data_IF_675471593198
#
_entry.id   IF_675471593198
#
_cell.length_a   1.000
_cell.length_b   1.000
_cell.length_c   1.000
_cell.angle_alpha   90.00
_cell.angle_beta   90.00
_cell.angle_gamma   90.00
#
_symmetry.space_group_name_H-M   'P 1'
#
loop_
_entity.id
_entity.type
_entity.pdbx_description
1 polymer ?
#
# COMPACT_ATOMS: atom_id res chain seq x y z
N UNK A 1 -8.36 8.89 11.58
CA UNK A 1 -8.33 7.37 10.74
C UNK A 1 -6.91 6.55 11.32
N UNK A 2 -6.89 5.52 11.71
CA UNK A 2 -5.65 4.47 11.36
C UNK A 2 -5.38 4.17 10.40
N UNK A 3 -4.32 4.10 9.65
CA UNK A 3 -4.20 3.50 7.89
C UNK A 3 -3.34 2.60 8.59
N UNK A 4 -3.52 1.78 7.88
CA UNK A 4 -2.92 0.28 8.17
C UNK A 4 -2.91 -0.59 6.62
N UNK A 5 -2.22 -1.04 5.71
CA UNK A 5 -1.79 -2.02 5.39
C UNK A 5 -1.42 -3.51 5.23
N UNK A 6 -2.34 -4.16 4.47
CA UNK A 6 -2.24 -5.80 4.49
C UNK A 6 -1.92 -6.26 3.37
N UNK A 7 -1.93 -7.48 3.59
CA UNK A 7 -1.15 -8.58 2.18
C UNK A 7 -1.43 -9.52 2.30
N UNK A 8 -2.06 -10.04 0.76
CA UNK A 8 -2.06 -11.53 1.03
C UNK A 8 -1.34 -11.78 -0.55
N UNK A 9 -1.55 -12.90 -0.82
CA UNK A 9 -0.59 -13.76 -1.58
C UNK A 9 -1.89 -14.71 -2.46
N UNK A 10 -1.91 -14.44 -3.59
CA UNK A 10 -2.81 -15.82 -4.85
C UNK A 10 -1.64 -16.81 -5.20
N UNK A 11 -2.63 -18.12 -5.64
CA UNK A 11 -2.35 -18.77 -6.34
C UNK A 11 -1.58 -18.46 -7.46
N UNK A 12 -0.64 -18.90 -8.12
CA UNK A 12 -0.14 -18.68 -9.25
C UNK A 12 -1.39 -19.09 -10.30
N UNK A 13 -1.50 -18.22 -11.53
CA UNK A 13 -2.99 -18.87 -12.50
C UNK A 13 -3.98 -17.85 -11.78
N UNK A 14 -4.16 -17.54 -11.12
CA UNK A 14 -5.24 -17.23 -10.61
C UNK A 14 -5.97 -15.89 -10.74
N UNK A 15 -4.98 -15.10 -11.05
CA UNK A 15 -4.83 -13.48 -10.91
C UNK A 15 -6.02 -12.95 -11.60
N UNK A 16 -6.08 -13.79 -12.70
CA UNK A 16 -7.32 -12.78 -13.60
C UNK A 16 -8.80 -12.89 -13.01
N UNK A 17 -9.39 -14.28 -12.25
CA UNK A 17 -10.15 -14.58 -11.52
C UNK A 17 -10.44 -13.49 -10.12
N UNK A 18 -9.44 -13.59 -9.65
CA UNK A 18 -9.34 -12.42 -8.32
C UNK A 18 -9.52 -11.03 -9.11
N UNK A 19 -9.06 -10.43 -9.78
CA UNK A 19 -9.51 -9.30 -10.42
C UNK A 19 -10.90 -8.80 -10.89
N UNK A 20 -11.21 -10.15 -11.47
CA UNK A 20 -12.49 -10.03 -12.18
C UNK A 20 -13.57 -9.98 -10.76
N UNK A 21 -13.09 -10.68 -9.76
CA UNK A 21 -14.22 -10.93 -8.60
C UNK A 21 -14.40 -9.10 -7.77
N UNK A 22 -13.28 -9.05 -7.85
CA UNK A 22 -12.90 -7.25 -7.13
C UNK A 22 -13.52 -6.55 -8.11
N UNK A 23 -13.49 -6.50 -9.20
CA UNK A 23 -14.20 -5.87 -9.94
C UNK A 23 -16.01 -5.80 -9.68
N UNK A 24 -16.78 -7.01 -9.71
CA UNK A 24 -17.86 -7.25 -9.15
C UNK A 24 -18.22 -7.77 -7.51
N UNK A 25 -17.57 -6.56 -7.26
CA UNK A 25 -17.56 -7.15 -5.58
C UNK A 25 -18.92 -7.16 -5.15
N UNK A 26 -19.85 -7.82 -4.10
CA UNK A 26 -21.08 -7.87 -4.12
C UNK A 26 -21.34 -6.78 -3.16
N UNK A 27 -22.41 -6.27 -3.78
CA UNK A 27 -22.85 -4.76 -2.60
C UNK A 27 -22.69 -4.88 -1.00
N UNK A 28 -23.60 -6.57 -0.31
CA UNK A 28 -23.25 -6.78 1.02
C UNK A 28 -22.07 -6.90 1.34
N UNK A 29 -20.79 -7.02 1.08
CA UNK A 29 -19.29 -7.43 1.32
C UNK A 29 -19.29 -6.02 1.33
N UNK A 30 -19.43 -4.67 0.12
CA UNK A 30 -19.10 -3.46 0.34
C UNK A 30 -19.57 -2.67 1.56
N UNK A 31 -20.89 -2.99 1.85
CA UNK A 31 -21.72 -2.21 2.96
C UNK A 31 -21.15 -2.63 4.43
N UNK A 32 -20.54 -4.33 4.67
CA UNK A 32 -19.84 -4.94 5.59
C UNK A 32 -18.38 -4.01 5.98
N UNK A 33 -17.58 -3.59 4.99
CA UNK A 33 -16.62 -2.98 4.98
C UNK A 33 -16.82 -1.50 5.34
N UNK A 34 -17.91 -1.37 5.04
CA UNK A 34 -17.82 0.34 5.58
C UNK A 34 -19.08 0.92 7.12
N UNK A 35 -19.94 -0.57 7.11
CA UNK A 35 -20.28 -0.45 8.63
C UNK A 35 -19.21 -1.05 9.47
N UNK A 36 -18.24 -1.53 9.16
CA UNK A 36 -17.32 -2.09 9.83
C UNK A 36 -16.21 -1.21 10.49
N UNK A 37 -16.60 0.12 9.81
CA UNK A 37 -15.49 1.63 10.22
C UNK A 37 -14.19 1.72 9.11
N UNK A 38 -14.27 0.54 7.84
CA UNK A 38 -12.98 0.92 7.14
C UNK A 38 -13.55 1.55 5.74
N UNK A 39 -12.65 2.40 5.87
CA UNK A 39 -12.59 3.54 4.60
C UNK A 39 -11.34 3.78 3.60
N UNK A 40 -11.55 4.80 2.46
CA UNK A 40 -10.71 4.15 1.33
C UNK A 40 -9.64 3.41 1.27
N UNK A 41 -10.66 2.05 0.88
CA UNK A 41 -9.54 1.01 0.60
C UNK A 41 -9.36 0.50 -0.63
N UNK A 42 -8.66 0.34 -0.92
CA UNK A 42 -7.28 0.21 -2.19
C UNK A 42 -6.70 -0.85 -2.59
N UNK A 43 -7.01 -1.82 -3.36
CA UNK A 43 -6.26 -3.03 -3.26
C UNK A 43 -5.70 -2.86 -4.74
N UNK A 44 -4.01 -3.00 -4.76
CA UNK A 44 -3.05 -3.33 -5.50
C UNK A 44 -2.62 -4.83 -5.52
N UNK A 45 -2.21 -4.73 -6.62
CA UNK A 45 -1.72 -6.13 -7.36
C UNK A 45 -0.50 -6.41 -8.47
N UNK A 46 0.48 -7.15 -7.92
CA UNK A 46 1.92 -7.18 -8.90
C UNK A 46 1.70 -8.74 -8.79
N UNK A 47 1.58 -9.30 -9.96
CA UNK A 47 1.69 -10.87 -10.02
C UNK A 47 0.91 -11.59 -9.12
N UNK A 48 0.86 -12.13 -8.31
CA UNK A 48 0.73 -13.13 -7.14
C UNK A 48 0.58 -12.31 -5.90
N UNK A 49 0.98 -11.08 -5.96
CA UNK A 49 1.14 -10.04 -4.68
C UNK A 49 0.33 -9.12 -4.66
N UNK A 50 -0.34 -9.03 -3.47
CA UNK A 50 -1.87 -8.43 -3.52
C UNK A 50 -1.25 -7.39 -1.57
N UNK A 51 -1.68 -5.93 -2.10
CA UNK A 51 -1.53 -5.17 -1.20
C UNK A 51 -2.95 -4.17 -1.24
N UNK A 52 -3.48 -4.07 0.17
CA UNK A 52 -4.37 -3.21 0.66
C UNK A 52 -3.91 -2.15 1.49
N UNK A 53 -4.14 -1.41 0.71
CA UNK A 53 -4.35 0.04 1.99
C UNK A 53 -5.73 0.35 2.44
N UNK A 54 -6.06 0.97 3.50
CA UNK A 54 -7.24 1.66 4.24
C UNK A 54 -7.12 2.45 5.64
N UNK A 55 -7.94 3.42 5.59
CA UNK A 55 -7.98 3.77 6.95
C UNK A 55 -9.32 3.52 7.93
N UNK A 56 -8.95 3.05 8.81
CA UNK A 56 -9.99 2.78 10.00
C UNK A 56 -10.05 3.31 10.95
N UNK A 57 -11.20 3.38 11.30
CA UNK A 57 -12.06 3.88 12.65
C UNK A 57 -12.97 2.67 13.12
N UNK A 58 -12.79 2.62 14.97
CA UNK A 58 -11.67 3.66 15.77
C UNK A 58 -10.69 3.33 15.38
N UNK A 59 -9.81 2.10 14.81
CA UNK A 59 -8.67 1.55 14.85
C UNK A 59 -8.60 0.20 13.98
N UNK A 60 -7.44 -0.19 13.47
CA UNK A 60 -7.24 -1.38 12.27
C UNK A 60 -7.83 -3.06 12.96
N UNK A 61 -7.51 -2.85 14.55
CA UNK A 61 -8.08 -4.41 14.93
C UNK A 61 -9.59 -4.55 15.17
N UNK A 62 -9.98 -3.43 15.22
CA UNK A 62 -11.46 -3.03 15.93
C UNK A 62 -12.44 -3.54 14.64
N UNK A 63 -11.79 -2.77 13.46
CA UNK A 63 -12.79 -2.44 12.59
C UNK A 63 -12.25 -4.01 11.68
N UNK A 64 -11.23 -4.52 11.59
CA UNK A 64 -11.31 -6.01 10.96
C UNK A 64 -11.84 -7.01 11.43
N UNK A 65 -12.02 -7.00 12.78
CA UNK A 65 -12.72 -7.91 13.84
C UNK A 65 -14.45 -7.63 13.63
N UNK A 66 -14.58 -6.84 13.65
CA UNK A 66 -16.14 -6.42 12.67
C UNK A 66 -16.28 -6.74 11.28
N UNK A 67 -15.77 -6.34 10.67
CA UNK A 67 -15.66 -6.90 9.39
C UNK A 67 -15.55 -8.20 9.61
N UNK A 68 -14.11 -9.06 10.03
CA UNK A 68 -14.31 -10.88 10.41
C UNK A 68 -15.74 -11.22 10.94
N UNK A 69 -16.32 -10.82 11.56
CA UNK A 69 -17.88 -11.31 12.03
C UNK A 69 -18.97 -11.08 10.98
N UNK A 70 -18.41 -10.38 10.26
CA UNK A 70 -19.94 -9.98 9.54
C UNK A 70 -20.51 -11.40 8.64
N UNK A 71 -21.09 -11.63 8.48
CA UNK A 71 -21.88 -13.16 7.42
C UNK A 71 -21.58 -12.78 6.04
N UNK A 72 -21.41 -11.11 5.39
CA UNK A 72 -20.99 -11.19 4.18
C UNK A 72 -19.79 -11.56 3.74
N UNK A 73 -18.75 -10.95 4.50
CA UNK A 73 -17.28 -11.26 4.89
C UNK A 73 -17.00 -12.40 4.70
N UNK A 74 -17.50 -13.51 5.84
CA UNK A 74 -17.16 -14.86 5.37
C UNK A 74 -17.69 -15.55 4.66
N UNK A 75 -18.83 -15.46 3.92
CA UNK A 75 -19.12 -15.63 2.55
C UNK A 75 -18.19 -15.10 1.44
N UNK A 76 -17.80 -14.17 1.40
CA UNK A 76 -16.51 -13.70 0.61
C UNK A 76 -15.31 -14.41 0.68
N UNK A 77 -14.84 -14.50 2.16
CA UNK A 77 -13.28 -14.91 2.21
C UNK A 77 -13.56 -16.53 1.65
N UNK A 78 -14.26 -17.18 2.05
CA UNK A 78 -15.01 -18.69 1.65
C UNK A 78 -14.93 -18.78 0.20
N UNK A 79 -15.53 -17.99 -0.53
CA UNK A 79 -15.34 -17.97 -2.21
C UNK A 79 -13.83 -17.86 -2.66
N UNK A 80 -12.80 -17.58 -1.76
CA UNK A 80 -11.49 -17.13 -2.10
C UNK A 80 -10.42 -18.29 -1.54
N UNK A 81 -11.09 -19.38 -0.97
CA UNK A 81 -9.92 -20.48 -1.01
C UNK A 81 -9.30 -21.11 -2.21
N UNK A 82 -9.97 -21.62 -3.17
CA UNK A 82 -9.49 -21.53 -4.33
C UNK A 82 -8.41 -20.46 -4.85
N UNK A 83 -8.01 -19.71 -4.61
CA UNK A 83 -7.77 -18.16 -5.57
C UNK A 83 -6.22 -18.03 -4.43
N UNK A 84 -6.76 -17.16 -3.58
CA UNK A 84 -5.56 -17.00 -2.00
C UNK A 84 -5.21 -17.92 -1.71
N UNK A 85 -3.84 -18.25 -1.87
CA UNK A 85 -1.87 -18.71 -1.39
C UNK A 85 -2.23 -18.45 0.54
N UNK A 86 -1.96 -17.03 0.71
CA UNK A 86 -2.25 -17.05 2.14
C UNK A 86 -2.31 -15.35 2.02
N UNK A 87 -3.15 -15.23 3.33
CA UNK A 87 -3.56 -13.94 3.61
C UNK A 87 -3.09 -13.73 5.25
N UNK A 88 -2.56 -15.03 6.33
CA UNK A 88 -2.60 -15.16 7.59
C UNK A 88 -1.17 -15.46 7.75
N UNK A 89 -0.25 -15.15 9.10
CA UNK A 89 0.76 -15.68 9.47
C UNK A 89 0.40 -16.72 9.98
N UNK A 90 1.59 -17.69 10.36
CA UNK A 90 1.47 -19.21 11.10
C UNK A 90 0.52 -19.44 11.84
N UNK A 91 -0.01 -18.00 12.68
CA UNK A 91 -0.24 -17.60 14.01
C UNK A 91 -1.96 -17.61 13.45
N UNK A 92 -2.35 -17.39 12.36
CA UNK A 92 -3.62 -17.04 12.04
C UNK A 92 -3.93 -15.91 11.81
N UNK A 93 -2.83 -14.56 12.63
CA UNK A 93 -3.18 -12.93 12.10
C UNK A 93 -2.87 -13.13 10.93
N UNK A 94 -3.38 -11.68 10.58
CA UNK A 94 -3.55 -11.14 9.11
C UNK A 94 -2.06 -10.69 8.78
N UNK A 95 -1.37 -10.83 7.37
CA UNK A 95 -0.37 -10.35 6.90
C UNK A 95 -0.28 -8.73 7.74
N UNK A 96 0.30 -8.09 8.48
CA UNK A 96 0.28 -6.72 8.47
C UNK A 96 1.45 -6.39 7.99
N UNK A 97 1.28 -4.57 7.54
CA UNK A 97 2.93 -3.96 7.21
C UNK A 97 2.78 -2.94 8.10
N UNK A 98 3.45 -2.44 9.17
CA UNK A 98 3.91 -1.66 10.06
C UNK A 98 3.53 -0.12 9.21
N UNK A 99 3.10 0.91 9.83
CA UNK A 99 3.28 2.24 9.16
C UNK A 99 4.52 2.56 10.16
N UNK A 100 5.63 2.97 8.78
CA UNK A 100 6.95 3.84 9.17
C UNK A 100 7.28 5.25 8.55
N UNK A 101 6.36 6.07 8.25
CA UNK A 101 6.03 7.50 7.55
C UNK A 101 4.83 7.56 6.50
N UNK A 102 4.79 8.66 6.98
CA UNK A 102 3.40 9.67 6.22
C UNK A 102 3.73 10.97 6.35
N UNK A 103 2.87 11.66 5.01
CA UNK A 103 2.62 13.14 5.18
C UNK A 103 1.38 13.13 4.28
N UNK A 104 0.71 14.32 4.29
CA UNK A 104 -0.53 14.68 3.79
C UNK A 104 0.04 16.21 2.94
N UNK A 105 0.84 16.46 1.83
CA UNK A 105 1.17 17.40 0.81
C UNK A 105 -0.01 17.61 -0.39
N UNK A 106 0.25 17.95 -1.18
CA UNK A 106 -0.47 18.03 -2.68
C UNK A 106 -2.17 18.56 -2.11
N UNK A 107 -2.63 17.80 -3.19
CA UNK A 107 -4.33 17.30 -2.78
C UNK A 107 -5.51 18.74 -3.62
N UNK A 108 -4.77 18.96 -4.74
CA UNK A 108 -5.48 19.70 -5.82
C UNK A 108 -5.82 19.28 -6.66
N UNK A 109 -7.36 19.13 -7.47
CA UNK A 109 -7.22 18.58 -8.10
C UNK A 109 -7.45 17.29 -8.48
N UNK A 110 -7.88 16.38 -9.82
CA UNK A 110 -7.75 15.27 -10.41
C UNK A 110 -6.35 14.38 -9.20
N UNK A 111 -7.02 13.51 -9.38
CA UNK A 111 -5.20 12.29 -8.91
C UNK A 111 -5.57 10.57 -8.97
N UNK A 112 -4.56 10.04 -9.13
CA UNK A 112 -3.95 8.52 -9.61
C UNK A 112 -3.48 8.41 -8.12
N UNK A 113 -4.49 7.09 -7.66
CA UNK A 113 -4.08 5.81 -6.51
C UNK A 113 -3.07 4.98 -7.01
N UNK A 114 -1.94 5.32 -6.25
CA UNK A 114 -0.78 4.18 -6.84
C UNK A 114 -0.05 3.37 -5.82
N UNK A 115 0.81 2.11 -5.89
CA UNK A 115 1.70 1.50 -4.93
C UNK A 115 2.60 1.62 -5.88
N UNK A 116 3.99 1.22 -4.87
CA UNK A 116 5.11 0.76 -5.18
C UNK A 116 5.57 0.10 -4.16
N UNK A 117 6.84 -0.69 -4.53
CA UNK A 117 7.17 -1.59 -3.64
C UNK A 117 8.78 -1.43 -3.93
N UNK A 118 9.68 -1.71 -2.50
CA UNK A 118 10.55 -2.05 -2.70
C UNK A 118 11.56 -2.87 -1.38
N UNK A 119 12.56 -3.07 -1.28
CA UNK A 119 13.31 -4.34 -0.58
C UNK A 119 14.56 -3.21 0.07
N UNK A 120 14.66 -3.52 1.19
CA UNK A 120 15.28 -3.09 2.23
C UNK A 120 16.32 -3.86 2.33
N UNK A 121 17.74 -3.94 2.55
CA UNK A 121 18.84 -4.95 3.21
C UNK A 121 18.55 -5.36 4.54
N UNK A 122 18.32 -6.61 5.28
CA UNK A 122 18.09 -7.05 6.34
C UNK A 122 18.59 -6.61 7.35
N UNK A 123 19.85 -6.45 7.18
CA UNK A 123 20.79 -5.96 8.19
C UNK A 123 20.91 -4.44 8.09
N UNK A 124 20.52 -3.18 7.71
CA UNK A 124 20.22 -2.32 7.33
C UNK A 124 18.20 -1.15 7.79
N UNK A 125 17.34 -2.36 8.49
CA UNK A 125 16.26 -1.80 8.83
C UNK A 125 16.29 -0.81 9.79
N UNK A 126 17.00 -1.06 11.14
CA UNK A 126 17.04 0.49 11.47
C UNK A 126 17.47 1.43 10.97
N UNK A 127 18.50 1.47 9.83
CA UNK A 127 19.02 2.41 9.47
C UNK A 127 17.87 3.25 8.33
N UNK A 128 16.92 2.54 7.63
CA UNK A 128 15.96 2.61 6.89
C UNK A 128 14.69 3.36 7.66
N UNK A 129 14.16 2.85 9.08
CA UNK A 129 13.37 3.38 9.92
C UNK A 129 13.46 4.69 10.40
N UNK A 130 15.10 5.11 11.40
CA UNK A 130 15.61 6.50 11.35
C UNK A 130 15.20 6.97 10.59
N UNK A 131 15.15 7.12 9.17
CA UNK A 131 15.32 8.08 7.95
C UNK A 131 13.92 8.66 7.81
N UNK A 132 12.92 7.72 7.94
CA UNK A 132 11.57 7.68 8.04
C UNK A 132 10.80 8.60 9.06
N UNK A 133 11.72 7.99 10.34
CA UNK A 133 11.05 8.76 11.74
C UNK A 133 11.31 9.98 11.62
N UNK A 134 12.54 10.74 10.96
CA UNK A 134 13.20 12.14 10.92
C UNK A 134 13.24 12.94 9.39
N UNK A 135 12.15 12.61 8.46
CA UNK A 135 12.58 13.00 7.22
C UNK A 135 13.04 14.27 7.22
N UNK A 136 13.65 14.58 6.20
CA UNK A 136 14.21 16.06 6.06
C UNK A 136 12.94 16.95 5.23
N UNK A 137 13.11 18.20 6.26
CA UNK A 137 12.28 19.17 6.05
C UNK A 137 12.01 19.78 4.37
N UNK A 138 12.91 19.78 3.49
CA UNK A 138 13.34 19.47 2.34
C UNK A 138 12.83 18.98 1.41
N UNK A 139 12.69 17.29 2.26
CA UNK A 139 12.25 16.45 1.23
C UNK A 139 10.52 15.68 0.92
N UNK A 140 9.63 16.49 2.81
CA UNK A 140 8.72 16.41 2.94
C UNK A 140 8.32 17.81 1.90
N UNK A 141 8.93 19.18 1.49
CA UNK A 141 8.08 19.79 0.60
C UNK A 141 8.29 19.91 -0.71
N UNK A 142 9.14 18.80 -0.75
CA UNK A 142 9.57 18.28 -2.86
C UNK A 142 8.38 17.43 -2.92
N UNK A 143 7.72 17.04 -1.51
CA UNK A 143 7.06 15.75 -2.08
C UNK A 143 5.33 16.13 -2.46
N UNK A 144 5.40 17.78 -1.18
CA UNK A 144 4.14 18.62 -1.86
C UNK A 144 4.35 18.99 -2.90
N UNK A 145 5.04 19.60 -3.56
CA UNK A 145 5.01 20.62 -4.35
C UNK A 145 5.08 19.57 -5.83
N UNK A 146 5.59 18.23 -5.79
CA UNK A 146 5.45 17.19 -6.36
C UNK A 146 4.05 16.84 -6.75
N UNK A 147 3.35 17.23 -5.64
CA UNK A 147 1.72 16.43 -6.26
C UNK A 147 1.13 15.23 -4.99
N UNK A 148 2.51 14.40 -3.97
CA UNK A 148 2.40 13.49 -3.73
C UNK A 148 1.37 13.84 -2.37
N UNK A 149 0.13 13.04 -2.16
CA UNK A 149 -0.93 13.19 -1.18
C UNK A 149 -1.02 12.02 -0.65
N UNK A 150 -1.57 12.04 0.90
CA UNK A 150 -2.29 10.73 1.52
C UNK A 150 -0.93 9.59 1.28
N UNK A 151 0.66 10.02 1.31
CA UNK A 151 1.73 9.21 1.12
C UNK A 151 1.96 8.82 1.82
N UNK A 152 2.31 7.28 2.08
CA UNK A 152 2.04 6.50 3.80
C UNK A 152 2.99 5.29 3.27
N UNK A 153 4.62 5.14 4.26
CA UNK A 153 4.96 4.04 3.84
C UNK A 153 4.62 2.82 4.88
N UNK A 154 4.93 1.37 4.55
CA UNK A 154 4.66 0.37 5.36
C UNK A 154 5.26 -0.17 5.40
N UNK A 155 6.00 -1.11 6.13
CA UNK A 155 7.37 -2.23 6.27
C UNK A 155 6.32 -3.49 7.02
N UNK A 156 7.58 -4.45 6.08
CA UNK A 156 7.29 -5.61 7.08
C UNK A 156 8.63 -6.67 6.50
N UNK A 157 9.43 -6.60 7.37
CA UNK A 157 10.54 -6.96 7.43
C UNK A 157 11.42 -6.29 6.60
N UNK A 158 12.09 -7.02 4.87
CA UNK A 158 12.38 -6.04 4.48
C UNK A 158 11.89 -5.59 3.47
N UNK A 159 10.41 -6.15 3.30
CA UNK A 159 9.22 -5.43 1.87
C UNK A 159 8.84 -3.94 2.95
N UNK A 160 9.21 -3.17 1.85
CA UNK A 160 8.44 -2.07 2.06
C UNK A 160 7.54 -1.58 0.81
N UNK A 161 6.16 -1.08 1.05
CA UNK A 161 5.24 -0.52 -0.07
C UNK A 161 5.22 0.86 -0.06
N UNK A 162 4.83 1.69 -0.62
CA UNK A 162 4.32 3.05 -0.53
C UNK A 162 2.87 3.25 -0.84
N UNK A 163 1.73 3.73 -0.28
CA UNK A 163 0.67 4.05 -0.69
C UNK A 163 0.84 5.83 -1.33
N UNK A 164 -0.06 5.63 -2.46
CA UNK A 164 0.00 7.58 -2.45
C UNK A 164 -1.04 7.70 -3.48
N UNK A 165 -1.88 8.70 -3.52
CA UNK A 165 -2.77 9.84 -3.92
C UNK A 165 -1.90 10.73 -4.75
N UNK A 166 -1.49 10.97 -6.01
CA UNK A 166 -0.90 11.49 -6.70
C UNK A 166 -1.06 12.04 -7.68
N UNK A 167 -1.38 13.78 -7.85
CA UNK A 167 -1.75 14.56 -8.23
C UNK A 167 -0.53 15.51 -9.44
N UNK A 168 -1.16 15.59 -10.67
CA UNK A 168 -2.73 14.84 -11.75
C UNK A 168 -2.76 13.32 -10.97
N UNK A 169 -1.39 12.47 -11.49
CA UNK A 169 -1.52 11.42 -11.74
C UNK A 169 0.41 10.83 -11.57
N UNK A 170 0.54 9.51 -11.45
CA UNK A 170 1.57 8.96 -10.81
C UNK A 170 2.79 8.99 -11.88
N UNK A 171 2.90 9.83 -12.39
CA UNK A 171 3.76 9.62 -13.50
C UNK A 171 4.64 10.93 -13.72
N UNK A 172 3.22 11.74 -13.06
CA UNK A 172 3.92 13.48 -13.41
C UNK A 172 4.39 13.66 -12.19
N UNK A 173 3.48 13.25 -10.75
CA UNK A 173 4.41 13.03 -9.48
C UNK A 173 5.81 12.75 -9.31
N UNK A 174 6.03 11.55 -10.20
CA UNK A 174 7.40 10.53 -9.68
C UNK A 174 8.41 11.20 -10.71
N UNK A 175 7.81 11.84 -11.75
CA UNK A 175 8.20 12.76 -12.47
C UNK A 175 9.38 14.23 -11.69
N UNK A 176 8.08 14.57 -10.77
CA UNK A 176 8.28 16.18 -10.48
C UNK A 176 9.39 15.78 -9.04
N UNK A 177 9.01 14.93 -8.69
CA UNK A 177 9.98 14.60 -7.28
C UNK A 177 11.55 14.19 -7.98
N UNK A 178 11.55 13.61 -9.10
CA UNK A 178 13.09 12.79 -9.88
C UNK A 178 13.25 13.83 -9.85
N UNK A 179 12.90 14.87 -10.85
CA UNK A 179 13.82 16.25 -11.29
C UNK A 179 14.30 16.64 -10.21
N UNK A 180 14.30 16.84 -8.60
CA UNK A 180 15.26 17.68 -7.55
C UNK A 180 16.28 17.21 -7.22
N UNK A 181 17.16 18.52 -6.80
CA UNK A 181 18.09 17.71 -6.23
C UNK A 181 17.86 17.08 -4.61
N UNK A 182 17.03 17.82 -3.93
CA UNK A 182 16.38 16.92 -2.80
C UNK A 182 16.66 15.04 -2.85
N UNK A 183 15.71 14.89 -4.30
CA UNK A 183 15.48 13.44 -4.45
C UNK A 183 16.49 13.01 -4.28
N UNK A 184 17.78 13.29 -5.77
CA UNK A 184 19.04 12.90 -5.93
C UNK A 184 19.85 12.80 -4.37
N UNK A 185 19.96 13.85 -3.52
CA UNK A 185 20.24 13.77 -2.12
C UNK A 185 19.88 12.30 -1.19
N UNK A 186 18.62 12.29 -1.27
CA UNK A 186 17.70 11.40 -0.29
C UNK A 186 17.78 9.79 -1.08
N UNK A 187 18.22 9.83 -2.11
CA UNK A 187 18.38 8.32 -3.01
C UNK A 187 19.43 8.03 -2.49
N UNK A 188 20.51 9.06 -2.81
CA UNK A 188 22.01 8.83 -2.50
C UNK A 188 22.16 8.52 -1.07
N UNK A 189 21.76 8.49 -0.15
CA UNK A 189 21.55 8.32 1.69
C UNK A 189 20.69 7.21 1.75
N UNK A 190 20.14 6.53 0.89
CA UNK A 190 20.03 4.87 1.20
C UNK A 190 20.84 3.92 -0.03
N UNK A 191 21.56 4.50 -0.56
CA UNK A 191 22.94 3.18 -0.95
C UNK A 191 23.26 2.46 0.02
N UNK A 192 23.20 1.31 -0.09
CA UNK A 192 23.42 0.25 0.55
C UNK A 192 22.52 0.26 1.55
N UNK A 193 21.50 0.43 1.78
CA UNK A 193 20.24 0.22 2.61
C UNK A 193 19.34 -0.46 1.93
N UNK A 194 18.74 0.02 0.42
CA UNK A 194 17.68 -0.53 -0.30
C UNK A 194 18.35 -1.08 -1.41
N UNK A 195 17.71 -2.58 -1.53
CA UNK A 195 18.16 -3.90 -2.49
C UNK A 195 17.67 -3.60 -3.26
N UNK A 196 16.12 -3.13 -3.30
CA UNK A 196 15.70 -3.49 -4.76
C UNK A 196 14.48 -2.18 -4.53
N UNK A 197 14.22 -1.26 -5.79
CA UNK A 197 13.05 -0.45 -5.93
C UNK A 197 13.07 -0.63 -7.47
N UNK A 198 13.56 -0.98 -8.59
CA UNK A 198 13.38 -0.91 -10.04
C UNK A 198 13.29 -1.97 -10.40
N UNK A 199 12.97 -2.71 -11.17
CA UNK A 199 12.78 -3.82 -12.43
C UNK A 199 14.10 -4.01 -12.61
N UNK A 200 14.33 -5.06 -13.97
CA UNK A 200 15.73 -5.08 -14.97
C UNK A 200 16.03 -3.60 -16.10
N UNK A 201 14.77 -3.03 -15.86
CA UNK A 201 14.50 -1.77 -16.76
C UNK A 201 14.92 -0.83 -16.62
N UNK A 202 14.89 -0.65 -15.38
CA UNK A 202 15.25 0.51 -14.31
C UNK A 202 13.72 1.51 -14.27
N UNK A 203 12.63 0.51 -14.16
CA UNK A 203 11.45 0.96 -13.54
C UNK A 203 11.15 0.80 -12.59
N UNK A 204 9.96 1.74 -11.88
CA UNK A 204 9.74 1.40 -10.32
C UNK A 204 8.82 -0.13 -10.45
N UNK A 205 8.63 -0.36 -9.16
CA UNK A 205 8.34 -1.39 -9.18
C UNK A 205 7.13 -1.70 -8.76
N UNK A 206 6.18 -1.06 -9.19
CA UNK A 206 4.83 -0.43 -9.48
C UNK A 206 3.55 -1.89 -9.01
N UNK A 207 2.36 -1.73 -8.33
CA UNK A 207 1.64 -2.35 -8.43
C UNK A 207 0.07 -2.14 -8.61
N UNK A 208 -0.80 -2.74 -9.70
CA UNK A 208 -1.85 -1.94 -10.50
C UNK A 208 -2.96 -1.82 -9.16
N UNK A 209 -3.94 -0.81 -9.46
CA UNK A 209 -5.03 -0.52 -8.48
C UNK A 209 -6.14 -1.62 -9.24
N UNK A 210 -6.55 -2.64 -8.65
CA UNK A 210 -7.70 -3.65 -9.17
C UNK A 210 -9.13 -3.32 -8.30
N UNK A 211 -9.27 -2.34 -7.32
CA UNK A 211 -10.23 -1.99 -6.49
C UNK A 211 -10.28 -1.24 -5.46
N UNK A 212 -11.36 -0.25 -5.05
CA UNK A 212 -11.57 0.81 -4.74
C UNK A 212 -12.87 1.04 -4.05
N UNK A 213 -12.86 1.74 -2.47
CA UNK A 213 -13.83 1.62 -1.79
C UNK A 213 -13.73 2.59 -0.98
N UNK A 214 -14.92 3.61 -0.89
CA UNK A 214 -14.79 5.10 0.13
C UNK A 214 -14.96 4.47 1.37
#
# INVERSE_FOLDING_TARGET
MERACFYLRLYPGTEAEYDRRHAAIWPEQQAAIRDAGIRNMSGFRRGTDVWYYTECQPDAKTAFAELGASKANLKWNDSFRPIIAELTQADGERIWFEEIFHTNGGGAGPFERGLFALVVHPDRLADYDRRHAEPWPEMMRALDEAGFHNYTGFRRGSQVVYYGEFHPDMAAAVGAIGATDTNRRWNSSFQGIIATITDASGNLLTAREIFHQD
#
